data_IF_877161505101
#
_entry.id   IF_877161505101
#
_cell.length_a   1.000
_cell.length_b   1.000
_cell.length_c   1.000
_cell.angle_alpha   90.00
_cell.angle_beta   90.00
_cell.angle_gamma   90.00
#
_symmetry.space_group_name_H-M   'P 1'
#
loop_
_entity.id
_entity.type
_entity.pdbx_description
1 polymer ?
#
# COMPACT_ATOMS: atom_id res chain seq x y z
N UNK A 1 58.05 -33.22 -42.96
CA UNK A 1 56.72 -32.80 -43.79
C UNK A 1 55.24 -32.85 -42.73
N UNK A 2 54.43 -31.84 -42.59
CA UNK A 2 54.39 -30.29 -43.05
C UNK A 2 53.75 -28.98 -42.02
N UNK A 3 54.33 -28.16 -41.91
CA UNK A 3 53.32 -27.20 -41.25
C UNK A 3 52.48 -26.78 -42.10
N UNK A 4 51.35 -27.12 -41.68
CA UNK A 4 50.01 -25.82 -41.72
C UNK A 4 49.83 -24.89 -40.90
N UNK A 5 50.41 -23.39 -41.27
CA UNK A 5 50.11 -22.52 -40.33
C UNK A 5 48.44 -21.79 -41.05
N UNK A 6 47.59 -21.62 -40.13
CA UNK A 6 46.39 -20.69 -41.17
C UNK A 6 46.12 -19.70 -39.81
N UNK A 7 46.53 -18.39 -40.05
CA UNK A 7 46.50 -17.27 -38.66
C UNK A 7 44.97 -16.82 -38.98
N UNK A 8 44.62 -15.99 -38.22
CA UNK A 8 43.03 -15.77 -38.33
C UNK A 8 42.46 -14.85 -37.01
N UNK A 9 43.03 -14.15 -36.45
CA UNK A 9 42.34 -13.17 -35.87
C UNK A 9 41.45 -13.06 -34.35
N UNK A 10 41.85 -12.40 -33.35
CA UNK A 10 41.16 -12.29 -32.46
C UNK A 10 39.61 -11.73 -31.97
N UNK A 11 39.04 -12.63 -31.17
CA UNK A 11 37.87 -11.98 -30.34
C UNK A 11 38.24 -12.67 -29.30
N UNK A 12 38.26 -11.66 -28.49
CA UNK A 12 38.46 -11.82 -26.84
C UNK A 12 36.86 -11.86 -26.73
N UNK A 13 36.12 -13.19 -26.58
CA UNK A 13 35.31 -13.25 -26.11
C UNK A 13 35.29 -13.39 -24.32
N UNK A 14 35.05 -11.84 -23.87
CA UNK A 14 35.03 -11.82 -22.21
C UNK A 14 33.17 -12.42 -22.37
N UNK A 15 33.13 -13.91 -21.95
CA UNK A 15 32.15 -14.70 -21.04
C UNK A 15 32.24 -13.90 -19.81
N UNK A 16 31.57 -12.72 -19.55
CA UNK A 16 30.83 -12.42 -18.68
C UNK A 16 30.04 -13.62 -18.00
N UNK A 17 31.04 -13.95 -16.99
CA UNK A 17 30.56 -14.82 -15.83
C UNK A 17 29.62 -14.10 -15.31
N UNK A 18 27.81 -13.72 -15.70
CA UNK A 18 27.24 -13.52 -14.54
C UNK A 18 27.44 -14.66 -13.38
N UNK A 19 27.74 -14.42 -12.18
CA UNK A 19 27.15 -15.35 -11.15
C UNK A 19 25.77 -15.36 -10.79
N UNK A 20 25.24 -16.05 -11.56
CA UNK A 20 23.84 -16.53 -10.94
C UNK A 20 23.69 -16.77 -9.46
N UNK A 21 23.96 -15.78 -9.16
CA UNK A 21 23.20 -15.94 -7.22
C UNK A 21 21.47 -16.94 -7.96
N UNK A 22 21.98 -18.12 -7.80
CA UNK A 22 20.01 -18.82 -7.97
C UNK A 22 19.80 -18.33 -6.37
N UNK A 23 18.81 -17.77 -6.62
CA UNK A 23 17.79 -17.22 -5.55
C UNK A 23 17.03 -18.90 -6.01
N UNK A 24 17.20 -18.92 -4.15
CA UNK A 24 16.77 -20.12 -4.38
C UNK A 24 15.09 -20.29 -4.63
N UNK A 25 14.93 -20.36 -5.71
CA UNK A 25 12.97 -20.40 -6.00
C UNK A 25 12.28 -21.25 -4.69
N UNK A 26 11.81 -20.77 -3.53
CA UNK A 26 11.02 -21.56 -2.63
C UNK A 26 10.12 -22.24 -3.51
N UNK A 27 9.87 -23.68 -3.03
CA UNK A 27 8.90 -24.35 -3.21
C UNK A 27 7.73 -23.49 -3.50
N UNK A 28 6.43 -23.72 -4.23
CA UNK A 28 5.35 -23.27 -4.23
C UNK A 28 4.75 -23.86 -3.05
N UNK A 29 3.87 -23.40 -2.01
CA UNK A 29 3.03 -23.67 -0.97
C UNK A 29 1.64 -23.95 -1.46
N UNK A 30 1.07 -25.15 -1.99
CA UNK A 30 -0.23 -25.00 -2.75
C UNK A 30 -1.14 -24.75 -1.20
N UNK A 31 -0.94 -25.29 -0.31
CA UNK A 31 -2.06 -25.07 0.88
C UNK A 31 -2.13 -23.65 1.23
N UNK A 32 -0.88 -22.63 1.21
CA UNK A 32 -1.65 -21.15 1.37
C UNK A 32 -2.16 -20.56 0.70
N UNK A 33 -3.27 -21.12 -0.67
CA UNK A 33 -3.83 -20.96 -1.43
C UNK A 33 -5.41 -20.87 -0.31
N UNK A 34 -5.51 -21.76 0.59
CA UNK A 34 -6.91 -21.89 1.31
C UNK A 34 -7.25 -21.72 2.92
N UNK A 35 -6.51 -20.49 2.92
CA UNK A 35 -6.72 -20.46 3.98
C UNK A 35 -7.90 -19.67 4.46
N UNK A 36 -8.26 -19.61 5.26
CA UNK A 36 -10.15 -19.45 5.91
C UNK A 36 -9.94 -17.67 6.45
N UNK A 37 -8.48 -17.51 6.79
CA UNK A 37 -8.54 -15.91 6.91
C UNK A 37 -7.31 -15.06 6.11
N UNK A 38 -8.13 -14.95 5.03
CA UNK A 38 -7.17 -14.45 3.94
C UNK A 38 -6.74 -13.50 4.34
N UNK A 39 -6.94 -12.10 4.91
CA UNK A 39 -6.67 -10.95 5.78
C UNK A 39 -5.09 -11.46 6.48
N UNK A 40 -5.23 -12.07 7.23
CA UNK A 40 -4.03 -11.96 8.66
C UNK A 40 -3.39 -13.26 8.45
N UNK A 41 -3.71 -14.32 7.13
CA UNK A 41 -3.55 -15.42 6.63
C UNK A 41 -3.16 -17.11 7.51
N UNK A 42 -4.15 -16.54 8.53
CA UNK A 42 -4.04 -17.87 9.67
C UNK A 42 -3.24 -17.23 10.58
N UNK A 43 -2.57 -16.15 10.65
CA UNK A 43 -1.46 -15.82 12.20
C UNK A 43 -2.22 -15.66 12.91
N UNK A 44 -2.42 -17.19 14.23
CA UNK A 44 -2.86 -17.01 15.34
C UNK A 44 -2.95 -15.49 16.03
N UNK A 45 -4.50 -15.18 16.41
CA UNK A 45 -4.18 -14.05 18.06
C UNK A 45 -4.58 -14.98 19.29
N UNK A 46 -4.18 -14.17 20.27
CA UNK A 46 -4.60 -14.44 21.65
C UNK A 46 -5.82 -14.26 21.07
N UNK A 47 -6.99 -15.39 21.94
CA UNK A 47 -8.44 -14.92 23.08
C UNK A 47 -8.38 -13.47 23.03
N UNK A 48 -7.86 -12.43 23.94
CA UNK A 48 -8.17 -11.60 24.07
C UNK A 48 -7.80 -10.57 22.71
N UNK A 49 -6.72 -10.41 21.82
CA UNK A 49 -6.81 -9.60 20.31
C UNK A 49 -8.06 -10.18 19.80
N UNK A 50 -8.40 -11.54 19.78
CA UNK A 50 -9.47 -12.19 18.95
C UNK A 50 -10.61 -11.68 19.33
N UNK A 51 -10.75 -10.83 20.67
CA UNK A 51 -12.43 -10.56 21.12
C UNK A 51 -12.49 -8.75 20.77
N UNK A 52 -11.24 -8.41 21.19
CA UNK A 52 -10.88 -6.79 20.96
C UNK A 52 -10.90 -5.79 19.26
N UNK A 53 -10.21 -6.90 18.44
CA UNK A 53 -9.77 -6.58 17.19
C UNK A 53 -10.85 -7.18 16.25
N UNK A 54 -11.94 -7.58 16.69
CA UNK A 54 -12.95 -8.53 15.85
C UNK A 54 -13.15 -7.79 14.57
N UNK A 55 -13.83 -6.81 15.19
CA UNK A 55 -14.96 -6.03 14.52
C UNK A 55 -14.19 -5.11 13.47
N UNK A 56 -12.79 -4.74 13.12
CA UNK A 56 -12.48 -3.98 12.53
C UNK A 56 -11.85 -5.55 11.12
N UNK A 57 -11.29 -6.21 11.85
CA UNK A 57 -10.73 -7.46 10.94
C UNK A 57 -11.59 -8.09 10.60
N UNK A 58 -13.07 -7.92 10.27
CA UNK A 58 -13.95 -8.87 9.87
C UNK A 58 -14.00 -8.04 8.64
N UNK A 59 -13.69 -6.53 9.07
CA UNK A 59 -14.39 -5.98 8.11
C UNK A 59 -13.10 -5.90 6.89
N UNK A 60 -11.86 -6.17 7.32
CA UNK A 60 -10.90 -5.86 6.41
C UNK A 60 -10.99 -7.22 5.62
N UNK A 61 -11.07 -8.59 6.48
CA UNK A 61 -11.58 -9.64 5.80
C UNK A 61 -12.80 -9.75 4.52
N UNK A 62 -13.60 -8.68 4.49
CA UNK A 62 -14.41 -8.65 3.59
C UNK A 62 -13.66 -7.73 2.53
N UNK A 63 -12.96 -6.59 2.64
CA UNK A 63 -12.15 -6.31 1.55
C UNK A 63 -11.27 -7.31 1.28
N UNK A 64 -10.25 -8.08 1.65
CA UNK A 64 -9.59 -9.37 1.18
C UNK A 64 -10.58 -10.23 -0.27
N UNK A 65 -11.93 -10.14 0.29
CA UNK A 65 -12.75 -11.08 -0.33
C UNK A 65 -13.26 -10.16 -1.49
N UNK A 66 -13.70 -8.94 -1.43
CA UNK A 66 -14.47 -8.26 -2.51
C UNK A 66 -13.77 -7.79 -3.39
N UNK A 67 -11.93 -7.22 -3.15
CA UNK A 67 -10.99 -7.22 -3.82
C UNK A 67 -10.35 -8.12 -4.39
N UNK A 68 -10.46 -9.26 -3.59
CA UNK A 68 -9.66 -10.58 -4.41
C UNK A 68 -10.59 -11.61 -4.69
N UNK A 69 -11.94 -11.32 -5.10
CA UNK A 69 -12.98 -12.71 -5.18
C UNK A 69 -12.30 -14.13 -5.89
N UNK A 70 -12.76 -14.91 -5.78
CA UNK A 70 -12.51 -16.07 -6.06
C UNK A 70 -12.65 -15.98 -8.08
N UNK A 71 -13.84 -15.56 -7.66
CA UNK A 71 -14.21 -15.58 -9.53
C UNK A 71 -14.92 -14.07 -10.08
N UNK A 72 -14.16 -13.21 -11.15
CA UNK A 72 -14.61 -12.01 -11.42
C UNK A 72 -14.83 -11.94 -12.74
N UNK A 73 -16.09 -12.28 -13.52
CA UNK A 73 -16.84 -12.53 -14.77
C UNK A 73 -16.05 -10.91 -15.24
N UNK A 74 -15.35 -11.18 -16.49
CA UNK A 74 -14.95 -9.88 -17.35
C UNK A 74 -16.40 -9.31 -18.03
N UNK A 75 -16.68 -8.33 -18.26
CA UNK A 75 -17.49 -7.16 -18.83
C UNK A 75 -17.06 -6.14 -19.49
N UNK A 76 -17.94 -5.52 -20.37
CA UNK A 76 -17.52 -4.50 -21.35
C UNK A 76 -17.40 -2.84 -19.67
N UNK A 77 -17.90 -2.71 -18.57
CA UNK A 77 -17.50 -2.05 -17.15
C UNK A 77 -16.69 -2.65 -16.59
N UNK A 78 -16.61 -4.22 -16.33
CA UNK A 78 -15.73 -4.35 -15.46
C UNK A 78 -14.53 -5.73 -15.84
N UNK A 79 -13.17 -4.87 -16.34
CA UNK A 79 -12.09 -5.50 -17.43
C UNK A 79 -11.04 -6.53 -16.58
N UNK A 80 -11.29 -5.65 -15.33
CA UNK A 80 -10.02 -6.39 -14.47
C UNK A 80 -10.55 -7.70 -13.50
N UNK A 81 -9.73 -8.66 -14.69
CA UNK A 81 -9.91 -10.22 -14.28
C UNK A 81 -8.97 -10.85 -13.06
N UNK A 82 -9.64 -11.92 -12.72
CA UNK A 82 -8.55 -12.91 -11.47
C UNK A 82 -7.52 -12.61 -11.36
N UNK A 83 -6.81 -12.37 -13.00
CA UNK A 83 -5.72 -12.85 -12.77
C UNK A 83 -4.97 -11.72 -12.72
N UNK A 84 -5.34 -10.43 -13.50
CA UNK A 84 -5.23 -9.23 -13.18
C UNK A 84 -4.82 -8.60 -11.26
N UNK A 85 -6.14 -9.40 -10.62
CA UNK A 85 -6.42 -8.80 -9.40
C UNK A 85 -5.03 -9.44 -8.80
N UNK A 86 -4.97 -10.66 -8.96
CA UNK A 86 -3.93 -11.77 -7.96
C UNK A 86 -2.37 -11.28 -8.62
N UNK A 87 -2.09 -10.92 -9.87
CA UNK A 87 -0.76 -10.55 -10.52
C UNK A 87 -0.17 -8.96 -9.32
N UNK A 88 -1.28 -8.45 -9.47
CA UNK A 88 -1.12 -6.85 -8.75
C UNK A 88 -0.89 -7.23 -7.33
N UNK A 89 -1.97 -7.75 -6.60
CA UNK A 89 -1.44 -8.09 -5.47
C UNK A 89 0.26 -9.19 -5.16
N UNK A 90 0.21 -9.94 -5.89
CA UNK A 90 1.33 -10.43 -5.75
C UNK A 90 2.56 -9.74 -5.99
N UNK A 91 2.38 -8.43 -7.23
CA UNK A 91 3.84 -7.79 -7.25
C UNK A 91 3.80 -6.66 -6.30
N UNK A 92 2.54 -6.06 -5.57
CA UNK A 92 3.03 -5.34 -4.31
C UNK A 92 2.88 -6.09 -3.09
N UNK A 93 2.37 -6.76 -2.94
CA UNK A 93 3.37 -7.81 -2.01
C UNK A 93 4.81 -8.06 -1.86
N UNK A 94 5.27 -8.36 -3.23
CA UNK A 94 6.69 -8.35 -3.32
C UNK A 94 7.90 -7.04 -2.91
N UNK A 95 7.13 -5.75 -3.60
CA UNK A 95 7.57 -4.68 -3.29
C UNK A 95 7.72 -3.88 -2.21
N UNK A 96 6.64 -5.04 -0.83
CA UNK A 96 6.94 -4.56 0.65
C UNK A 96 7.22 -5.96 1.73
N UNK A 97 7.70 -6.49 0.48
CA UNK A 97 8.97 -7.48 1.59
C UNK A 97 8.19 -8.73 2.25
N UNK A 98 6.89 -8.47 2.13
CA UNK A 98 6.05 -9.87 3.05
C UNK A 98 6.10 -11.15 2.73
N UNK A 99 7.38 -11.88 2.73
CA UNK A 99 6.92 -13.16 2.86
C UNK A 99 5.58 -14.00 2.48
N UNK A 100 4.98 -13.86 4.09
CA UNK A 100 3.80 -14.98 4.04
C UNK A 100 2.75 -14.57 3.01
N UNK A 101 2.45 -12.89 2.78
CA UNK A 101 1.64 -12.55 2.14
C UNK A 101 1.74 -12.67 0.56
N UNK A 102 3.67 -12.62 -0.01
CA UNK A 102 3.85 -13.30 -1.46
C UNK A 102 3.37 -14.84 -1.86
N UNK A 103 3.81 -15.41 -0.98
CA UNK A 103 3.51 -17.09 -1.13
C UNK A 103 1.69 -17.51 -0.96
N UNK A 104 1.03 -16.50 -0.46
CA UNK A 104 -0.23 -16.20 -0.56
C UNK A 104 -0.63 -16.37 -1.67
N UNK A 105 -0.73 -14.97 -2.32
CA UNK A 105 -0.71 -14.14 -3.70
C UNK A 105 -0.31 -15.43 -4.74
N UNK A 106 0.84 -15.84 -4.74
CA UNK A 106 1.45 -16.84 -5.55
C UNK A 106 0.57 -18.17 -5.37
N UNK A 107 0.32 -18.62 -4.23
CA UNK A 107 -0.10 -19.79 -4.16
C UNK A 107 -1.62 -19.66 -4.97
N UNK A 108 -2.45 -18.35 -5.00
CA UNK A 108 -3.81 -18.25 -5.32
C UNK A 108 -3.61 -17.95 -6.80
N UNK A 109 -2.64 -17.54 -7.38
CA UNK A 109 -2.26 -16.96 -9.06
C UNK A 109 -2.13 -18.01 -9.51
N UNK A 110 -1.06 -19.04 -9.11
CA UNK A 110 -0.80 -20.24 -9.83
C UNK A 110 -2.19 -21.53 -10.72
N UNK A 111 -2.87 -21.32 -9.92
CA UNK A 111 -4.34 -21.90 -10.93
C UNK A 111 -5.31 -21.20 -12.17
N UNK A 112 -4.83 -19.94 -11.70
CA UNK A 112 -5.26 -18.95 -12.64
C UNK A 112 -5.16 -19.04 -13.92
N UNK A 113 -5.92 -19.07 -14.95
CA UNK A 113 -5.96 -19.08 -16.51
C UNK A 113 -4.85 -17.87 -16.80
N UNK A 114 -3.59 -17.84 -17.33
CA UNK A 114 -2.84 -17.47 -17.50
C UNK A 114 -3.25 -16.20 -18.88
N UNK A 115 -2.52 -14.99 -18.76
CA UNK A 115 -2.94 -13.87 -20.03
C UNK A 115 -2.73 -15.17 -21.09
N UNK A 116 -3.33 -14.46 -22.66
CA UNK A 116 -2.79 -14.95 -23.87
C UNK A 116 -1.83 -14.75 -24.14
N UNK A 117 -0.93 -15.11 -25.29
CA UNK A 117 0.15 -15.11 -25.50
C UNK A 117 0.21 -13.61 -26.96
N UNK A 118 -1.05 -13.21 -27.29
CA UNK A 118 -1.15 -12.02 -27.70
C UNK A 118 -0.32 -10.83 -27.20
N UNK A 119 -0.05 -9.87 -28.00
CA UNK A 119 1.36 -8.77 -27.78
C UNK A 119 -0.10 -7.76 -26.98
N UNK A 120 -1.33 -7.72 -27.33
CA UNK A 120 -2.19 -6.67 -26.47
C UNK A 120 -2.24 -7.38 -25.22
N UNK A 121 -2.07 -8.30 -24.83
CA UNK A 121 -2.65 -9.33 -23.51
C UNK A 121 -1.13 -8.82 -22.82
N UNK A 122 0.11 -8.90 -23.37
CA UNK A 122 1.36 -8.98 -22.81
C UNK A 122 1.80 -7.58 -22.69
N UNK A 123 1.32 -6.41 -23.38
CA UNK A 123 0.95 -4.89 -22.65
C UNK A 123 0.43 -4.77 -21.72
N UNK A 124 -0.83 -5.16 -21.72
CA UNK A 124 -1.63 -4.97 -20.76
C UNK A 124 -1.20 -5.38 -19.28
N UNK A 125 -0.33 -6.74 -19.38
CA UNK A 125 0.35 -7.41 -17.81
C UNK A 125 1.20 -6.54 -17.50
N UNK A 126 2.09 -5.86 -18.76
CA UNK A 126 3.36 -5.35 -18.39
C UNK A 126 2.79 -3.43 -17.88
N UNK A 127 2.22 -2.86 -18.44
CA UNK A 127 1.93 -1.68 -17.49
C UNK A 127 0.83 -1.95 -16.56
N UNK A 128 0.15 -2.44 -16.33
CA UNK A 128 -0.44 -3.08 -14.79
C UNK A 128 0.61 -3.04 -14.06
N UNK A 129 1.50 -4.16 -14.27
CA UNK A 129 2.23 -4.57 -13.26
C UNK A 129 3.86 -3.05 -13.16
N UNK A 130 3.68 -2.43 -14.08
CA UNK A 130 4.70 -1.15 -13.83
C UNK A 130 3.67 -0.12 -12.80
N UNK A 131 2.72 0.35 -13.38
CA UNK A 131 1.80 1.02 -12.35
C UNK A 131 1.62 0.54 -10.91
N UNK A 132 1.45 -1.08 -11.06
CA UNK A 132 0.99 -1.58 -9.35
C UNK A 132 2.62 -1.05 -8.79
N UNK A 133 3.73 -1.64 -8.92
CA UNK A 133 5.09 -1.23 -9.01
C UNK A 133 5.10 -0.07 -8.06
N UNK A 134 5.31 1.12 -8.99
CA UNK A 134 5.58 2.52 -9.10
C UNK A 134 4.18 3.04 -7.71
N UNK A 135 3.41 2.73 -7.90
CA UNK A 135 2.14 3.19 -6.88
C UNK A 135 2.60 2.49 -5.42
N UNK A 136 3.26 1.16 -5.45
CA UNK A 136 3.88 0.74 -4.26
C UNK A 136 4.75 1.44 -3.23
N UNK A 137 5.88 1.08 -4.54
CA UNK A 137 7.13 1.91 -4.09
C UNK A 137 7.26 2.73 -4.11
N UNK A 138 7.84 3.80 -5.18
CA UNK A 138 7.97 5.12 -5.40
C UNK A 138 6.23 5.88 -5.99
N UNK A 139 5.35 6.53 -5.13
CA UNK A 139 3.56 6.83 -5.39
C UNK A 139 4.09 8.21 -6.67
N UNK A 140 4.99 8.82 -6.26
CA UNK A 140 5.19 10.82 -6.57
C UNK A 140 5.80 9.99 -7.99
N UNK A 141 5.86 8.89 -8.86
CA UNK A 141 6.16 8.71 -10.03
C UNK A 141 4.95 8.45 -10.90
N UNK A 142 3.72 8.34 -10.54
CA UNK A 142 2.29 8.49 -10.49
C UNK A 142 1.88 9.98 -11.12
N UNK A 143 1.94 9.81 -12.55
CA UNK A 143 1.26 11.23 -12.99
C UNK A 143 0.07 10.85 -14.05
N UNK A 144 0.15 12.13 -14.45
CA UNK A 144 -1.44 11.93 -15.53
C UNK A 144 -1.22 11.14 -16.39
N UNK A 145 0.21 10.84 -17.63
CA UNK A 145 0.77 9.72 -18.39
C UNK A 145 0.55 8.18 -17.80
N UNK A 146 0.53 7.88 -16.63
CA UNK A 146 0.51 7.50 -16.12
C UNK A 146 -0.86 6.79 -15.96
N UNK A 147 -1.90 7.46 -15.49
CA UNK A 147 -3.20 7.16 -15.28
C UNK A 147 -4.16 7.12 -17.27
N UNK A 148 -3.33 7.56 -18.06
CA UNK A 148 -3.92 7.75 -19.42
C UNK A 148 -3.47 6.33 -20.11
N UNK A 149 -1.94 5.98 -19.66
CA UNK A 149 -1.43 4.56 -20.05
C UNK A 149 -2.24 3.04 -19.68
N UNK A 150 -3.58 3.59 -18.29
CA UNK A 150 -4.44 2.46 -18.07
C UNK A 150 -5.43 2.39 -18.87
N UNK A 151 -5.82 3.31 -19.22
CA UNK A 151 -7.04 3.49 -20.34
C UNK A 151 -6.74 2.85 -21.56
N UNK A 152 -5.51 3.35 -21.80
CA UNK A 152 -4.76 2.50 -23.31
C UNK A 152 -4.52 0.73 -23.05
N UNK A 153 -4.84 0.84 -22.05
CA UNK A 153 -4.70 -1.30 -21.68
C UNK A 153 -6.41 -1.29 -21.65
N UNK A 154 -7.49 -0.88 -22.04
CA UNK A 154 -8.96 -0.98 -21.74
C UNK A 154 -9.25 -1.21 -20.32
N UNK A 155 -8.71 -0.03 -19.28
CA UNK A 155 -9.11 -0.31 -17.78
C UNK A 155 -10.25 0.28 -18.13
N UNK A 156 -11.53 -0.01 -17.60
CA UNK A 156 -12.81 0.91 -17.03
C UNK A 156 -12.23 2.03 -16.38
N UNK A 157 -13.56 3.38 -16.20
CA UNK A 157 -12.97 3.72 -14.86
C UNK A 157 -13.17 2.76 -13.93
N UNK A 158 -14.04 2.09 -13.66
CA UNK A 158 -14.30 1.24 -12.31
C UNK A 158 -13.32 0.55 -12.12
N UNK A 159 -12.52 0.04 -13.31
CA UNK A 159 -11.69 -0.87 -13.39
C UNK A 159 -10.30 -0.24 -12.43
N UNK A 160 -9.91 1.20 -12.90
CA UNK A 160 -9.12 2.25 -12.56
C UNK A 160 -9.22 2.34 -11.01
N UNK A 161 -10.60 2.67 -10.98
CA UNK A 161 -10.65 3.09 -9.15
C UNK A 161 -10.67 1.28 -8.19
N UNK A 162 -11.05 0.62 -8.55
CA UNK A 162 -10.80 -0.89 -8.17
C UNK A 162 -9.13 -1.39 -8.06
N UNK A 163 -9.17 -0.80 -8.85
CA UNK A 163 -7.14 -1.15 -9.36
C UNK A 163 -6.56 -0.04 -8.09
N UNK A 164 -6.66 0.70 -8.00
CA UNK A 164 -6.15 1.44 -7.04
C UNK A 164 -6.42 1.18 -5.43
N UNK A 165 -7.65 1.05 -5.81
CA UNK A 165 -8.36 0.23 -4.14
C UNK A 165 -7.35 -0.66 -3.71
N UNK A 166 -7.47 -1.60 -4.67
CA UNK A 166 -6.56 -3.17 -4.76
C UNK A 166 -5.15 -2.87 -4.34
N UNK A 167 -3.93 -1.93 -4.72
CA UNK A 167 -3.50 -1.44 -4.44
C UNK A 167 -2.73 -0.79 -3.09
N UNK A 168 -3.88 -0.09 -2.74
CA UNK A 168 -3.87 0.40 -1.36
C UNK A 168 -3.72 -0.52 -0.58
N UNK A 169 -5.13 -1.24 -0.25
CA UNK A 169 -5.49 -2.25 0.75
C UNK A 169 -4.70 -3.79 0.32
N UNK A 170 -3.90 -4.05 -0.68
CA UNK A 170 -2.74 -5.25 -0.43
C UNK A 170 -1.22 -4.35 0.40
N UNK A 171 -1.04 -2.85 0.32
CA UNK A 171 -0.21 -2.65 1.20
C UNK A 171 -0.44 -1.91 2.68
N UNK A 172 -2.18 -1.92 3.18
CA UNK A 172 -2.52 -2.10 4.28
C UNK A 172 -2.16 -3.33 4.45
N UNK A 173 -2.81 -4.38 4.12
CA UNK A 173 -2.57 -6.21 4.50
C UNK A 173 -1.06 -6.17 5.13
N UNK A 174 -0.29 -6.02 4.02
CA UNK A 174 1.11 -6.23 4.44
C UNK A 174 1.57 -5.59 5.62
N UNK A 175 1.33 -4.31 5.84
CA UNK A 175 1.44 -3.89 7.08
C UNK A 175 1.08 -4.17 8.74
N UNK A 176 -0.21 -4.40 8.10
CA UNK A 176 -0.90 -5.45 9.13
C UNK A 176 -0.54 -6.45 9.53
N UNK A 177 0.21 -7.04 8.88
CA UNK A 177 0.53 -8.63 8.88
C UNK A 177 2.23 -8.46 9.64
N UNK A 178 2.71 -7.46 9.40
CA UNK A 178 3.95 -7.18 9.95
C UNK A 178 3.98 -6.85 11.17
N UNK A 179 3.34 -5.85 11.34
CA UNK A 179 3.11 -6.04 12.82
C UNK A 179 2.16 -6.55 13.99
N UNK A 180 1.45 -7.56 13.12
CA UNK A 180 1.10 -9.03 13.89
C UNK A 180 2.13 -9.87 14.25
N UNK A 181 2.91 -10.08 13.59
CA UNK A 181 4.01 -10.60 13.37
C UNK A 181 5.18 -9.61 14.47
N UNK A 182 5.50 -8.74 14.14
CA UNK A 182 6.23 -8.42 15.31
C UNK A 182 6.04 -8.13 16.56
N UNK A 183 4.08 -8.13 16.80
CA UNK A 183 3.62 -8.50 18.40
C UNK A 183 4.03 -9.81 18.85
N UNK A 184 3.90 -10.92 17.60
CA UNK A 184 4.14 -11.99 18.51
C UNK A 184 5.42 -12.76 18.36
N UNK A 185 6.69 -11.95 18.10
CA UNK A 185 7.89 -12.01 18.07
C UNK A 185 8.53 -13.02 17.05
N UNK A 186 7.49 -13.01 16.00
CA UNK A 186 8.01 -13.83 14.51
C UNK A 186 9.08 -13.19 14.01
N UNK A 187 9.98 -13.97 13.49
CA UNK A 187 11.82 -13.54 12.58
C UNK A 187 11.23 -13.36 11.46
N UNK A 188 11.82 -12.07 11.49
CA UNK A 188 11.96 -11.42 10.09
C UNK A 188 13.19 -12.36 8.87
N UNK A 189 12.20 -12.33 8.03
CA UNK A 189 13.52 -13.28 6.87
C UNK A 189 13.63 -11.59 6.22
N UNK A 190 14.77 -11.05 6.49
CA UNK A 190 15.11 -9.95 5.51
C UNK A 190 16.11 -11.08 4.46
N UNK A 191 15.41 -10.62 3.70
CA UNK A 191 16.27 -10.54 1.90
C UNK A 191 16.97 -9.48 1.09
N UNK A 192 18.23 -9.69 1.36
CA UNK A 192 19.19 -8.54 1.05
C UNK A 192 19.09 -8.70 -0.57
N UNK A 193 18.69 -7.07 -1.02
CA UNK A 193 18.53 -6.74 -2.25
C UNK A 193 17.04 -6.08 -2.63
N UNK A 194 16.54 -6.39 -1.58
CA UNK A 194 14.65 -5.94 -1.90
C UNK A 194 15.08 -4.00 -1.28
N UNK A 195 14.47 -3.33 -2.46
CA UNK A 195 14.64 -1.66 -2.14
C UNK A 195 13.67 -1.62 -0.96
N UNK A 196 14.33 -0.35 -0.28
CA UNK A 196 13.58 0.48 0.81
C UNK A 196 12.77 1.58 0.09
N UNK A 197 11.58 1.72 0.06
CA UNK A 197 10.72 3.02 -0.58
C UNK A 197 11.70 4.23 -0.04
N UNK A 198 12.05 4.69 -0.96
CA UNK A 198 12.87 6.21 -0.11
C UNK A 198 11.62 7.49 -0.19
N UNK A 199 11.87 8.11 0.85
CA UNK A 199 10.96 9.17 0.97
C UNK A 199 11.14 10.15 -0.57
N UNK A 200 9.80 10.89 -0.60
CA UNK A 200 9.14 11.99 -1.25
C UNK A 200 10.33 13.05 -1.18
N UNK A 201 10.66 13.88 -2.22
CA UNK A 201 11.38 14.82 -2.50
C UNK A 201 10.37 16.17 -1.54
N UNK A 202 11.34 16.37 -0.85
CA UNK A 202 10.51 18.07 0.16
C UNK A 202 10.08 18.28 -0.80
N UNK A 203 10.48 19.28 -1.92
CA UNK A 203 9.93 19.84 -2.65
C UNK A 203 8.61 19.89 -3.17
N UNK A 204 7.63 18.83 -3.31
CA UNK A 204 6.69 18.42 -3.57
C UNK A 204 6.06 19.50 -2.64
N UNK A 205 5.94 19.68 -0.91
CA UNK A 205 5.72 20.11 0.05
C UNK A 205 5.18 21.30 0.27
N UNK A 206 6.67 22.61 -0.65
CA UNK A 206 7.03 23.46 -0.67
C UNK A 206 6.22 24.43 -0.81
N UNK A 207 4.62 24.38 -1.84
CA UNK A 207 3.89 25.68 -2.59
C UNK A 207 2.41 25.37 -1.62
N UNK A 208 2.76 26.23 -0.40
CA UNK A 208 1.95 25.67 0.40
C UNK A 208 0.50 24.70 0.17
N UNK A 209 -0.51 24.72 1.16
CA UNK A 209 -1.61 23.91 0.95
C UNK A 209 -2.27 23.50 -0.31
N UNK A 210 -2.44 22.49 -0.67
CA UNK A 210 -2.67 22.15 -2.07
C UNK A 210 -4.25 21.01 -1.86
N UNK A 211 -4.96 21.56 -2.24
CA UNK A 211 -6.52 20.77 -2.38
C UNK A 211 -6.19 20.08 -3.06
N UNK A 212 -6.99 18.66 -2.60
CA UNK A 212 -6.89 17.36 -3.92
C UNK A 212 -8.26 17.52 -5.24
N UNK A 213 -7.74 17.47 -6.30
CA UNK A 213 -8.72 17.35 -7.60
C UNK A 213 -8.40 15.61 -8.22
N UNK A 214 -10.22 15.18 -8.44
CA UNK A 214 -10.15 13.78 -8.93
C UNK A 214 -9.52 14.25 -10.47
N UNK A 215 -8.60 13.47 -11.11
CA UNK A 215 -8.18 12.79 -12.63
C UNK A 215 -9.35 12.57 -13.55
N UNK A 216 -10.20 11.90 -12.79
CA UNK A 216 -11.19 10.97 -12.95
C UNK A 216 -12.98 11.29 -13.47
N UNK A 217 -13.87 11.44 -13.83
CA UNK A 217 -14.88 11.78 -13.69
C UNK A 217 -15.51 10.64 -12.26
N UNK A 218 -16.20 11.65 -11.55
CA UNK A 218 -16.72 10.83 -10.43
C UNK A 218 -18.22 10.44 -10.55
N UNK A 219 -18.77 9.43 -9.59
CA UNK A 219 -19.66 8.91 -10.07
C UNK A 219 -20.94 10.30 -10.11
N UNK A 220 -21.92 10.44 -11.13
CA UNK A 220 -22.49 11.42 -11.04
C UNK A 220 -23.87 11.42 -10.32
N UNK A 221 -24.36 12.08 -8.96
CA UNK A 221 -25.82 11.93 -7.90
C UNK A 221 -26.53 11.08 -8.89
N UNK A 222 -27.01 11.94 -10.33
CA UNK A 222 -28.48 11.87 -10.69
C UNK A 222 -28.79 10.19 -10.76
N UNK A 223 -26.91 9.53 -11.21
CA UNK A 223 -27.29 7.84 -11.73
C UNK A 223 -26.52 7.06 -11.41
N UNK A 224 -26.66 7.68 -9.57
CA UNK A 224 -26.08 7.14 -8.47
C UNK A 224 -27.14 5.97 -8.11
N UNK A 225 -26.49 4.49 -8.03
CA UNK A 225 -27.73 3.73 -7.52
C UNK A 225 -27.59 3.30 -6.00
N UNK A 226 -28.74 2.70 -5.39
CA UNK A 226 -29.05 2.88 -4.19
C UNK A 226 -27.82 2.10 -3.19
N UNK A 227 -26.75 1.31 -3.85
CA UNK A 227 -25.69 0.73 -3.31
C UNK A 227 -24.91 1.42 -3.20
N UNK A 228 -24.54 2.46 -3.91
CA UNK A 228 -23.47 3.84 -4.08
C UNK A 228 -23.79 4.80 -3.41
N UNK A 229 -25.24 5.34 -3.09
CA UNK A 229 -25.46 6.48 -2.20
C UNK A 229 -25.64 5.87 -1.32
N UNK A 230 -25.83 4.52 -0.44
CA UNK A 230 -25.81 4.53 0.98
C UNK A 230 -24.56 4.41 1.36
N UNK A 231 -23.09 3.88 0.79
CA UNK A 231 -22.27 4.19 1.44
C UNK A 231 -21.99 5.72 1.04
N UNK A 232 -22.01 6.55 0.10
CA UNK A 232 -21.87 8.14 0.51
C UNK A 232 -22.34 8.62 1.10
N UNK A 233 -23.43 8.48 2.26
CA UNK A 233 -23.66 8.75 3.19
C UNK A 233 -23.07 8.63 4.14
N UNK A 234 -22.54 7.26 4.75
CA UNK A 234 -21.13 7.18 5.66
C UNK A 234 -19.99 8.00 5.12
N UNK A 235 -19.65 7.55 4.17
CA UNK A 235 -18.06 8.05 3.42
C UNK A 235 -18.31 9.83 3.72
N UNK A 236 -19.26 10.28 3.29
CA UNK A 236 -19.04 12.10 3.04
C UNK A 236 -19.05 12.80 4.87
N UNK A 237 -19.70 11.95 5.98
CA UNK A 237 -19.24 12.81 6.77
C UNK A 237 -17.74 12.23 7.47
N UNK A 238 -16.87 11.82 7.00
CA UNK A 238 -15.38 11.39 6.76
C UNK A 238 -14.81 12.62 6.31
N UNK A 239 -13.84 13.45 7.03
CA UNK A 239 -13.28 14.47 6.22
C UNK A 239 -12.16 13.93 5.42
N UNK A 240 -11.27 12.97 5.64
CA UNK A 240 -10.63 12.32 5.06
C UNK A 240 -11.26 11.86 3.50
N UNK A 241 -12.47 11.08 3.63
CA UNK A 241 -13.04 10.51 2.06
C UNK A 241 -13.62 11.56 1.24
N UNK A 242 -14.05 12.75 2.37
CA UNK A 242 -15.52 13.64 0.85
C UNK A 242 -14.35 14.24 0.03
N UNK A 243 -13.56 14.29 -0.41
CA UNK A 243 -13.02 14.93 -1.02
C UNK A 243 -12.79 13.88 -2.71
N UNK A 244 -12.72 12.53 -2.42
CA UNK A 244 -12.77 11.32 -3.01
C UNK A 244 -14.00 10.24 -3.33
N UNK A 245 -15.09 10.83 -2.38
CA UNK A 245 -15.88 9.27 -2.13
C UNK A 245 -16.61 9.03 -3.21
N UNK A 246 -17.27 10.26 -4.08
CA UNK A 246 -17.70 10.13 -5.71
C UNK A 246 -17.34 9.57 -6.45
N UNK A 247 -15.94 9.57 -6.69
CA UNK A 247 -15.50 8.67 -7.24
C UNK A 247 -14.95 7.16 -7.38
N UNK A 248 -14.46 7.33 -5.82
CA UNK A 248 -14.65 5.75 -5.20
C UNK A 248 -15.76 4.74 -5.55
N UNK A 249 -16.80 5.57 -5.58
CA UNK A 249 -18.35 5.06 -5.72
C UNK A 249 -18.27 4.53 -6.69
N UNK A 250 -17.42 4.58 -7.77
CA UNK A 250 -17.36 3.65 -9.23
C UNK A 250 -17.03 2.17 -8.82
N UNK A 251 -16.79 1.79 -7.70
CA UNK A 251 -16.63 0.11 -6.86
C UNK A 251 -16.94 0.79 -5.71
N UNK A 252 -18.91 0.69 -5.28
CA UNK A 252 -18.95 0.59 -3.39
C UNK A 252 -18.80 -0.26 -2.79
N UNK A 253 -18.67 -1.34 -2.83
CA UNK A 253 -18.46 -2.57 -1.88
C UNK A 253 -16.64 -2.07 -1.25
N UNK A 254 -15.46 -2.15 -2.04
CA UNK A 254 -14.67 -1.34 -1.54
C UNK A 254 -14.20 -0.51 -0.85
N UNK A 255 -15.40 0.80 -1.26
CA UNK A 255 -15.51 1.87 -0.78
C UNK A 255 -16.20 1.76 0.79
N UNK A 256 -17.28 1.15 0.61
CA UNK A 256 -17.84 0.64 2.18
C UNK A 256 -17.29 0.19 2.86
N UNK A 257 -16.04 -1.19 2.88
CA UNK A 257 -14.94 -1.28 3.62
C UNK A 257 -14.34 -0.15 3.97
N UNK A 258 -13.82 0.56 3.23
CA UNK A 258 -12.69 1.45 3.53
C UNK A 258 -13.58 2.74 4.48
N UNK A 259 -14.35 2.97 4.19
CA UNK A 259 -15.52 3.47 5.22
C UNK A 259 -15.59 3.16 6.56
N UNK A 260 -15.90 1.48 6.44
CA UNK A 260 -16.51 0.85 8.00
C UNK A 260 -14.77 1.17 8.47
N UNK A 261 -14.10 0.82 7.88
CA UNK A 261 -12.54 0.18 8.57
C UNK A 261 -12.06 2.14 9.08
N UNK A 262 -12.43 3.18 8.42
CA UNK A 262 -11.97 4.28 8.76
C UNK A 262 -12.74 4.56 10.09
N UNK A 263 -13.92 4.49 10.19
CA UNK A 263 -15.18 4.69 11.03
C UNK A 263 -14.34 3.86 12.84
N UNK A 264 -14.18 2.07 12.31
CA UNK A 264 -13.97 1.45 13.17
C UNK A 264 -12.83 1.51 14.15
N UNK A 265 -11.58 2.26 13.44
CA UNK A 265 -10.37 2.69 13.39
C UNK A 265 -9.90 4.17 14.06
N UNK A 266 -10.33 5.19 13.12
CA UNK A 266 -9.87 6.69 13.65
C UNK A 266 -10.90 6.72 14.47
N UNK A 267 -10.96 8.05 15.27
CA UNK A 267 -11.83 8.84 16.09
C UNK A 267 -12.28 9.94 15.21
N UNK A 268 -13.34 10.33 15.42
CA UNK A 268 -14.04 11.38 14.78
C UNK A 268 -12.91 12.83 14.83
N UNK A 269 -13.09 13.34 13.63
CA UNK A 269 -12.49 13.94 13.31
C UNK A 269 -11.50 15.35 14.23
N UNK A 270 -13.05 15.83 15.26
CA UNK A 270 -12.48 16.67 16.66
C UNK A 270 -12.22 16.03 17.65
N UNK A 271 -11.61 14.75 17.36
CA UNK A 271 -11.06 14.06 18.62
C UNK A 271 -10.26 13.61 18.50
N UNK A 272 -9.34 13.91 16.95
CA UNK A 272 -7.95 12.94 16.78
C UNK A 272 -6.90 13.60 17.12
N UNK A 273 -6.12 12.88 18.32
CA UNK A 273 -5.26 13.11 19.25
C UNK A 273 -3.78 13.08 18.38
N UNK A 274 -2.86 14.27 18.73
CA UNK A 274 -1.44 14.43 18.13
C UNK A 274 -0.68 12.99 17.77
N UNK A 275 -0.43 12.24 18.59
CA UNK A 275 -0.02 11.05 17.62
C UNK A 275 -0.19 10.46 16.55
N UNK A 276 -1.84 10.76 16.46
CA UNK A 276 -2.53 10.31 15.02
C UNK A 276 -2.06 11.33 13.96
N UNK A 277 -2.16 12.25 14.07
CA UNK A 277 -1.93 13.57 12.94
C UNK A 277 -0.14 13.44 12.59
N UNK A 278 0.45 12.71 13.54
CA UNK A 278 2.06 12.50 13.52
C UNK A 278 2.18 11.34 12.40
N UNK A 279 1.21 10.38 12.43
CA UNK A 279 1.18 9.43 11.99
C UNK A 279 0.71 9.66 10.44
N UNK A 280 -0.07 10.35 10.59
CA UNK A 280 -0.38 11.03 8.88
C UNK A 280 0.23 11.45 8.24
N UNK A 281 0.94 12.93 9.14
CA UNK A 281 2.18 13.66 8.32
C UNK A 281 3.75 12.54 8.14
N UNK A 282 3.68 11.83 8.73
CA UNK A 282 5.10 10.78 8.61
C UNK A 282 4.72 10.05 7.40
N UNK A 283 3.32 9.42 7.24
CA UNK A 283 3.12 8.27 5.85
C UNK A 283 2.83 9.49 4.87
N UNK A 284 2.06 10.44 4.73
CA UNK A 284 1.70 11.04 3.42
C UNK A 284 3.06 12.20 3.27
N UNK A 285 3.87 12.46 3.65
CA UNK A 285 5.50 12.73 3.77
C UNK A 285 6.50 11.50 2.79
N UNK A 286 6.52 10.90 3.37
CA UNK A 286 7.02 9.53 3.18
C UNK A 286 6.04 8.66 1.65
N UNK A 287 5.24 8.78 1.46
CA UNK A 287 4.39 8.60 0.18
C UNK A 287 4.38 9.89 -1.07
N UNK A 288 4.90 10.96 -0.69
CA UNK A 288 4.50 11.78 -1.50
C UNK A 288 2.91 12.83 -1.69
N UNK A 289 2.12 12.30 -0.38
CA UNK A 289 0.73 12.57 -1.02
C UNK A 289 0.17 13.98 -0.59
N UNK A 290 0.32 15.00 -1.13
CA UNK A 290 0.07 17.02 -0.67
C UNK A 290 -0.88 16.89 0.47
N UNK A 291 -1.67 16.71 -0.82
CA UNK A 291 -3.24 16.67 0.28
C UNK A 291 -3.22 16.14 1.18
N UNK A 292 -3.02 14.70 1.62
CA UNK A 292 -3.29 14.31 3.10
C UNK A 292 -1.87 15.34 3.97
N UNK A 293 -0.91 15.65 3.47
CA UNK A 293 0.34 16.20 4.11
C UNK A 293 -0.53 17.81 5.07
N UNK A 294 -1.63 18.28 3.77
CA UNK A 294 -1.59 19.80 4.35
C UNK A 294 -3.01 19.88 4.84
N UNK A 295 -3.62 18.59 4.77
CA UNK A 295 -4.99 18.19 5.67
C UNK A 295 -4.15 18.10 6.96
N UNK A 296 -2.95 17.04 7.44
CA UNK A 296 -2.98 16.75 8.54
C UNK A 296 -1.97 18.21 9.50
N UNK A 297 -1.56 18.76 8.57
CA UNK A 297 -0.76 19.85 8.81
C UNK A 297 -1.92 20.49 9.53
N UNK A 298 -3.21 20.91 9.06
CA UNK A 298 -4.18 22.06 9.24
C UNK A 298 -4.97 21.25 10.79
N UNK A 299 -4.73 20.47 11.34
CA UNK A 299 -5.17 19.48 12.74
C UNK A 299 -4.29 19.27 13.06
N UNK A 300 -2.63 19.85 13.43
CA UNK A 300 -1.75 19.37 14.16
C UNK A 300 -1.75 20.96 15.18
N UNK A 301 -1.78 20.43 16.52
CA UNK A 301 -2.24 21.84 17.78
C UNK A 301 -1.27 21.38 18.98
N UNK A 302 -0.43 20.53 18.33
CA UNK A 302 0.85 20.71 19.53
C UNK A 302 2.13 21.40 18.75
N UNK A 303 3.11 21.45 19.80
CA UNK A 303 4.51 22.34 19.16
C UNK A 303 4.92 22.52 17.90
N UNK A 304 4.62 23.62 17.98
CA UNK A 304 5.59 24.52 16.60
C UNK A 304 6.64 23.87 16.35
N UNK A 305 6.30 23.60 15.15
CA UNK A 305 8.08 22.94 14.21
C UNK A 305 7.97 21.84 13.80
N UNK A 306 7.15 20.90 14.33
CA UNK A 306 6.92 19.33 13.60
C UNK A 306 6.61 19.87 12.31
N UNK A 307 5.37 19.93 11.46
CA UNK A 307 5.18 19.69 10.37
C UNK A 307 6.56 20.48 9.68
N UNK A 308 6.76 21.49 9.79
CA UNK A 308 7.89 22.19 9.04
C UNK A 308 9.60 21.05 9.10
N UNK A 309 9.56 20.52 10.56
CA UNK A 309 10.96 19.22 10.73
C UNK A 309 10.43 18.19 9.94
N UNK A 310 9.27 17.76 9.81
CA UNK A 310 8.79 16.51 8.67
C UNK A 310 9.05 16.96 7.22
N UNK A 311 8.66 18.05 7.11
CA UNK A 311 8.96 19.01 5.17
C UNK A 311 9.70 19.18 5.00
N UNK A 312 10.71 19.31 6.07
CA UNK A 312 12.18 19.55 5.70
C UNK A 312 13.59 18.47 6.01
N UNK A 313 12.70 16.95 6.16
CA UNK A 313 13.08 15.52 5.73
C UNK A 313 14.17 15.70 7.04
N UNK A 314 14.73 14.24 6.76
CA UNK A 314 15.20 13.28 7.98
C UNK A 314 16.27 14.11 9.09
N UNK A 315 16.91 15.46 8.43
CA UNK A 315 17.59 15.79 9.41
C UNK A 315 17.09 16.85 10.34
N UNK A 316 16.03 17.66 10.04
CA UNK A 316 15.68 18.25 10.68
C UNK A 316 14.60 17.70 11.66
N UNK A 317 14.05 16.66 10.91
CA UNK A 317 12.65 15.81 12.07
C UNK A 317 13.74 15.15 13.43
N UNK A 318 14.80 14.54 13.01
CA UNK A 318 15.92 14.02 13.96
C UNK A 318 16.55 15.01 15.32
N UNK A 319 16.14 16.16 14.64
CA UNK A 319 16.85 17.18 15.43
C UNK A 319 15.86 17.39 16.35
N UNK A 320 14.39 17.69 15.68
CA UNK A 320 13.43 18.37 16.02
C UNK A 320 12.51 17.21 17.33
N UNK A 321 13.04 15.94 16.77
CA UNK A 321 12.46 14.41 18.13
C UNK A 321 13.86 13.96 19.35
N UNK A 322 14.98 15.13 19.16
CA UNK A 322 16.04 14.47 19.97
C UNK A 322 15.36 14.96 21.73
N UNK A 323 14.17 16.41 21.86
CA UNK A 323 13.69 16.45 22.86
C UNK A 323 12.32 15.86 22.98
N UNK A 324 11.79 14.90 22.25
CA UNK A 324 10.50 14.26 22.07
C UNK A 324 11.05 12.83 21.82
N UNK A 325 10.53 12.61 23.06
CA UNK A 325 11.19 11.00 23.10
C UNK A 325 10.25 9.76 22.59
N UNK A 326 8.95 10.34 22.73
CA UNK A 326 7.31 9.90 22.65
C UNK A 326 7.31 9.67 21.27
N UNK A 327 7.33 10.99 20.56
CA UNK A 327 6.70 10.94 18.95
C UNK A 327 8.37 10.68 18.08
N UNK A 328 9.34 10.24 18.54
CA UNK A 328 10.82 9.97 18.17
C UNK A 328 10.30 8.26 17.78
N UNK A 329 9.75 7.74 19.25
CA UNK A 329 9.40 6.15 19.60
C UNK A 329 8.44 5.72 17.95
N UNK A 330 7.20 6.71 17.87
CA UNK A 330 6.45 6.65 16.92
C UNK A 330 7.18 7.30 15.76
N UNK A 331 7.85 8.25 14.88
CA UNK A 331 8.99 7.89 13.90
C UNK A 331 9.50 6.92 13.69
N UNK A 332 10.09 6.50 14.65
CA UNK A 332 10.96 5.39 14.39
C UNK A 332 9.99 3.87 13.59
N UNK A 333 8.90 3.96 14.22
CA UNK A 333 8.30 2.68 13.95
C UNK A 333 7.69 3.34 13.04
N UNK A 334 6.74 3.91 12.53
CA UNK A 334 5.83 4.14 11.50
C UNK A 334 6.73 4.56 10.21
N UNK A 335 8.25 5.02 10.50
CA UNK A 335 9.13 5.19 9.10
C UNK A 335 9.27 3.54 8.79
N UNK A 336 9.91 2.69 9.56
CA UNK A 336 10.11 1.64 9.09
C UNK A 336 8.58 0.55 8.44
N UNK A 337 7.90 0.88 8.68
CA UNK A 337 6.61 0.23 8.99
C UNK A 337 6.04 0.87 7.22
N UNK A 338 6.57 2.12 7.09
CA UNK A 338 5.80 2.64 5.75
C UNK A 338 6.79 2.66 4.45
N UNK A 339 8.19 2.34 4.78
CA UNK A 339 9.12 2.19 3.69
C UNK A 339 9.37 0.55 3.64
N UNK A 340 9.61 -0.19 4.56
CA UNK A 340 9.91 -1.49 4.34
C UNK A 340 9.07 -2.37 5.56
N UNK A 341 7.79 -2.92 4.78
CA UNK A 341 6.96 -4.02 6.03
C UNK A 341 7.42 -4.98 6.67
N UNK A 342 8.21 -5.43 5.67
CA UNK A 342 9.04 -6.88 5.24
C UNK A 342 10.05 -6.44 5.82
N UNK A 343 10.86 -5.89 6.64
CA UNK A 343 11.56 -5.99 7.93
C UNK A 343 11.40 -5.06 9.11
N UNK A 344 10.18 -4.86 9.33
CA UNK A 344 9.11 -4.43 10.57
C UNK A 344 9.61 -5.63 11.53
N UNK A 345 9.79 -5.43 12.67
CA UNK A 345 10.15 -6.71 13.99
C UNK A 345 9.89 -5.92 15.39
N UNK A 346 9.85 -7.11 16.54
CA UNK A 346 9.77 -6.28 17.55
C UNK A 346 11.02 -5.39 18.05
N UNK A 347 11.78 -4.87 17.25
CA UNK A 347 12.71 -4.12 17.89
C UNK A 347 12.49 -2.61 17.60
N UNK A 348 11.48 -2.61 16.58
CA UNK A 348 10.44 -0.97 16.66
C UNK A 348 9.54 -1.20 17.02
N UNK A 349 9.15 -2.13 18.29
CA UNK A 349 8.31 -1.96 19.06
C UNK A 349 8.62 -1.56 20.42
N UNK A 350 9.45 -2.14 20.70
CA UNK A 350 10.09 -1.54 22.20
C UNK A 350 10.32 -0.44 22.80
N UNK A 351 10.67 0.74 21.41
CA UNK A 351 10.88 2.13 21.99
C UNK A 351 9.29 2.66 22.51
N UNK A 352 8.26 2.42 21.38
CA UNK A 352 6.99 2.82 21.90
C UNK A 352 6.12 2.35 23.24
N UNK A 353 6.99 0.77 23.38
CA UNK A 353 6.44 0.30 24.99
C UNK A 353 7.33 1.03 26.25
N UNK A 354 8.43 1.38 25.76
CA UNK A 354 9.33 2.23 26.78
C UNK A 354 8.92 3.52 26.96
N UNK A 355 7.99 4.02 26.27
CA UNK A 355 6.81 5.68 26.16
C UNK A 355 5.81 5.66 26.73
N UNK A 356 5.40 4.26 27.20
CA UNK A 356 4.26 3.82 27.90
C UNK A 356 2.55 3.07 26.75
N UNK A 357 3.32 3.07 25.96
CA UNK A 357 2.14 2.70 24.35
C UNK A 357 2.26 0.87 25.04
N UNK A 358 0.38 0.68 25.37
CA UNK A 358 0.19 -0.55 25.47
C UNK A 358 0.68 -1.24 24.51
N UNK A 359 0.24 -2.75 24.27
CA UNK A 359 0.14 -3.54 23.21
C UNK A 359 -0.43 -3.13 21.95
N UNK A 360 -2.20 -3.27 22.71
CA UNK A 360 -2.99 -2.67 21.61
C UNK A 360 -2.97 -0.30 21.36
N UNK A 361 -2.81 -0.06 21.69
CA UNK A 361 -1.87 1.34 21.87
C UNK A 361 -1.39 1.27 19.90
N UNK A 362 -0.10 0.12 20.46
CA UNK A 362 0.59 0.01 19.77
C UNK A 362 0.08 -0.54 18.11
N UNK A 363 -0.75 -1.53 18.33
CA UNK A 363 -1.23 -2.09 17.46
C UNK A 363 -2.13 -0.93 16.78
N UNK A 364 -2.90 -0.45 17.37
CA UNK A 364 -3.91 0.70 16.97
C UNK A 364 -3.41 1.62 16.13
N UNK A 365 -2.13 2.41 16.49
CA UNK A 365 -1.53 3.25 15.95
C UNK A 365 -0.77 2.87 14.39
N UNK A 366 -0.06 1.68 14.41
CA UNK A 366 0.47 0.75 13.55
C UNK A 366 -0.59 0.62 12.73
N UNK A 367 -1.81 0.12 12.76
CA UNK A 367 -2.95 -0.14 12.03
C UNK A 367 -3.08 0.74 11.15
N UNK A 368 -3.35 2.00 11.51
CA UNK A 368 -3.57 3.31 10.86
C UNK A 368 -2.67 3.46 10.20
N UNK A 369 -1.52 3.81 10.83
CA UNK A 369 -0.63 4.02 9.57
C UNK A 369 -0.77 3.65 8.25
N UNK A 370 -1.05 2.34 8.43
CA UNK A 370 -1.22 1.26 7.08
C UNK A 370 -2.77 1.96 6.39
N UNK A 371 -4.06 2.26 7.05
CA UNK A 371 -4.66 2.96 6.59
C UNK A 371 -4.37 4.14 5.56
N UNK A 372 -3.74 5.29 6.30
CA UNK A 372 -2.81 6.61 5.90
C UNK A 372 -2.49 5.65 4.35
N UNK A 373 -1.53 5.32 4.65
CA UNK A 373 -0.56 4.65 3.35
C UNK A 373 -1.80 3.95 2.37
N UNK A 374 -2.98 3.35 2.66
CA UNK A 374 -3.71 3.00 1.44
C UNK A 374 -4.35 4.62 1.08
N UNK A 375 -5.26 5.34 1.51
CA UNK A 375 -5.45 6.96 0.97
C UNK A 375 -4.71 7.54 0.80
N UNK A 376 -3.55 7.84 0.83
CA UNK A 376 -2.07 8.37 0.47
C UNK A 376 -2.37 7.68 -1.22
N UNK A 377 -1.96 6.42 -1.19
CA UNK A 377 -2.05 5.76 -2.67
C UNK A 377 -3.34 5.85 -3.09
N UNK A 378 -4.10 6.38 -3.10
CA UNK A 378 -5.74 6.64 -3.64
C UNK A 378 -5.43 8.07 -3.88
N UNK A 379 -5.30 9.09 -3.51
CA UNK A 379 -5.21 10.31 -3.47
C UNK A 379 -3.86 10.92 -5.04
N UNK A 380 -2.97 10.06 -4.39
CA UNK A 380 -2.17 9.92 -5.75
C UNK A 380 -2.24 9.30 -7.42
N UNK A 381 -3.28 7.86 -7.00
CA UNK A 381 -3.32 7.44 -7.84
C UNK A 381 -4.75 7.64 -8.75
N UNK A 382 -5.39 8.14 -8.20
CA UNK A 382 -6.67 8.94 -8.97
C UNK A 382 -6.68 10.52 -9.12
N UNK A 383 -5.62 11.44 -8.85
CA UNK A 383 -6.00 12.81 -8.62
C UNK A 383 -4.19 13.31 -8.55
N UNK A 384 -4.65 14.59 -8.33
CA UNK A 384 -3.68 15.65 -8.32
C UNK A 384 -3.78 16.73 -7.24
N UNK A 385 -2.91 16.90 -6.87
CA UNK A 385 -2.76 17.88 -5.35
C UNK A 385 -2.49 19.68 -6.22
N UNK A 386 -3.71 20.35 -5.93
CA UNK A 386 -3.31 21.78 -6.77
C UNK A 386 -3.79 22.65 -5.86
#
# INVERSE_FOLDING_TARGET
MEQRRISGKGHWYHETQSSRSDAAVLPLVPEAAYLENRFLLDLELSTEQHASEAAWLSVALKGATCLLPENSPVTRLHTLSCYDRLSTALTVAQVYGVQRLCNHYAARLAPQPGPDSSRESNRRLTQITQYARQLASQPTLIDDNSRQQLDEVALSVNDIVTFNQLIGFTGFQARVIAVFQALQGLPVRWLPGLDTQQDASANLFLDGDKSWQPDLPPVEQRYANTQQLDVLNLSQSQSVLNPIGWLLAHDAEPLSVLSQLIRLLLPPDGEIGDDLVLVNLLTARINGSVSCFSHATAHWHAENGLPEAIRNGERALQAWSHNHPRERAIIQAVRVLTRAPGSFSAAQLQPLFEQGFSNDDALRLLVISGLYGWLNRLKIGLGNAS
#
